data_IF_354958608291
#
_entry.id   IF_354958608291
#
_cell.length_a   1.000
_cell.length_b   1.000
_cell.length_c   1.000
_cell.angle_alpha   90.00
_cell.angle_beta   90.00
_cell.angle_gamma   90.00
#
_symmetry.space_group_name_H-M   'P 1'
#
loop_
_entity.id
_entity.type
_entity.pdbx_description
1 polymer ?
#
# COMPACT_ATOMS: atom_id res chain seq x y z
N UNK A 1 2.39 15.39 -11.62
CA UNK A 1 2.74 15.16 -9.99
C UNK A 1 1.24 14.70 -10.15
N UNK A 2 1.30 13.51 -9.27
CA UNK A 2 -0.35 12.65 -9.34
C UNK A 2 -1.35 13.51 -8.71
N UNK A 3 -2.20 13.61 -9.23
CA UNK A 3 -3.47 14.07 -9.34
C UNK A 3 -4.49 13.68 -7.84
N UNK A 4 -3.73 12.42 -8.12
CA UNK A 4 -4.54 11.53 -6.76
C UNK A 4 -3.42 10.55 -6.22
N UNK A 5 -3.80 10.11 -4.83
CA UNK A 5 -2.90 9.62 -4.26
C UNK A 5 -4.03 8.87 -3.41
N UNK A 6 -4.33 7.47 -4.06
CA UNK A 6 -4.82 5.88 -3.36
C UNK A 6 -4.08 5.60 -2.25
N UNK A 7 -4.25 6.16 -0.74
CA UNK A 7 -3.90 5.20 0.08
C UNK A 7 -4.42 4.08 0.88
N UNK A 8 -4.05 2.63 0.82
CA UNK A 8 -4.74 1.73 1.34
C UNK A 8 -2.99 0.82 2.32
N UNK A 9 -4.26 1.14 3.59
CA UNK A 9 -3.45 0.46 4.91
C UNK A 9 -4.14 -1.18 4.95
N UNK A 10 -2.79 -1.86 5.04
CA UNK A 10 -2.94 -3.28 5.02
C UNK A 10 -2.35 -4.03 6.11
N UNK A 11 -3.13 -4.38 6.81
CA UNK A 11 -2.40 -5.52 7.85
C UNK A 11 -3.01 -7.33 7.54
N UNK A 12 -2.03 -7.74 7.48
CA UNK A 12 -1.91 -9.23 6.76
C UNK A 12 -3.25 -9.96 5.97
N UNK A 13 -3.54 -9.48 4.92
CA UNK A 13 -4.43 -9.10 3.65
C UNK A 13 -3.74 -9.32 2.42
N UNK A 14 -2.66 -10.43 2.20
CA UNK A 14 -1.51 -10.64 1.44
C UNK A 14 -2.58 -10.85 0.07
N UNK A 15 -2.98 -11.50 -0.37
CA UNK A 15 -4.55 -12.59 -0.94
C UNK A 15 -4.95 -11.24 -1.68
N UNK A 16 -5.43 -10.20 -0.93
CA UNK A 16 -6.31 -9.25 -1.54
C UNK A 16 -5.43 -8.31 -2.29
N UNK A 17 -4.10 -8.14 -1.93
CA UNK A 17 -3.57 -7.37 -2.56
C UNK A 17 -3.54 -6.65 -4.13
N UNK A 18 -2.53 -8.02 -4.74
CA UNK A 18 -3.39 -8.24 -6.22
C UNK A 18 -4.60 -7.77 -7.03
N UNK A 19 -5.68 -8.06 -6.59
CA UNK A 19 -6.93 -8.09 -6.77
C UNK A 19 -7.31 -6.48 -6.85
N UNK A 20 -7.39 -5.89 -5.52
CA UNK A 20 -7.69 -4.57 -5.05
C UNK A 20 -6.60 -3.54 -6.06
N UNK A 21 -5.47 -3.55 -6.03
CA UNK A 21 -4.48 -3.21 -7.01
C UNK A 21 -4.76 -2.81 -9.12
N UNK A 22 -5.44 -4.22 -9.10
CA UNK A 22 -6.06 -4.36 -10.57
C UNK A 22 -7.46 -3.73 -10.18
N UNK A 23 -8.12 -3.29 -9.45
CA UNK A 23 -9.30 -2.83 -9.60
C UNK A 23 -9.20 -1.81 -9.55
N UNK A 24 -8.26 -0.61 -9.04
CA UNK A 24 -7.69 0.54 -9.12
C UNK A 24 -7.00 0.99 -10.16
N UNK A 25 -6.16 -0.22 -10.54
CA UNK A 25 -5.91 0.52 -11.80
C UNK A 25 -6.34 0.28 -13.24
N UNK A 26 -7.54 -0.51 -12.92
CA UNK A 26 -8.81 -0.61 -14.21
C UNK A 26 -9.77 0.65 -14.07
N UNK A 27 -9.77 1.20 -12.65
CA UNK A 27 -10.56 1.85 -12.91
C UNK A 27 -10.10 3.57 -13.29
N UNK A 28 -8.54 3.33 -12.90
CA UNK A 28 -8.21 4.75 -12.69
C UNK A 28 -7.17 4.97 -14.31
N UNK A 29 -6.60 3.73 -14.94
CA UNK A 29 -5.43 3.85 -15.78
C UNK A 29 -6.46 4.54 -17.46
N UNK A 30 -5.44 5.49 -17.73
CA UNK A 30 -6.10 6.35 -19.04
C UNK A 30 -7.22 7.55 -18.15
N UNK A 31 -7.49 7.62 -17.12
CA UNK A 31 -8.32 8.91 -17.06
C UNK A 31 -7.43 9.91 -16.07
N UNK A 32 -6.88 9.36 -15.40
CA UNK A 32 -5.60 10.40 -14.60
C UNK A 32 -4.70 9.83 -13.78
N UNK A 33 -3.67 10.47 -13.96
CA UNK A 33 -3.01 10.34 -13.00
C UNK A 33 -2.86 9.99 -11.46
N UNK A 34 -2.24 9.25 -10.94
CA UNK A 34 -2.41 8.24 -10.07
C UNK A 34 -1.50 7.53 -9.32
N UNK A 35 -1.08 7.28 -7.95
CA UNK A 35 -0.52 6.70 -7.33
C UNK A 35 -1.07 6.39 -6.19
N UNK A 36 -1.12 4.95 -5.83
CA UNK A 36 -1.35 3.81 -4.82
C UNK A 36 -0.31 3.75 -3.84
N UNK A 37 -0.43 4.01 -2.78
CA UNK A 37 0.51 4.26 -1.43
C UNK A 37 -0.02 2.88 -0.66
N UNK A 38 0.78 2.11 -0.45
CA UNK A 38 0.05 0.80 0.19
C UNK A 38 1.38 0.66 1.67
N UNK A 39 0.42 1.35 2.84
CA UNK A 39 0.78 0.92 4.01
C UNK A 39 0.64 -0.14 5.10
N UNK A 40 2.30 -0.76 4.94
CA UNK A 40 2.44 -2.20 5.74
C UNK A 40 2.42 -1.89 7.07
N UNK A 41 1.77 -2.44 8.34
CA UNK A 41 1.22 -2.05 9.45
C UNK A 41 1.96 -2.99 10.48
N UNK A 42 3.26 -3.16 9.90
CA UNK A 42 4.16 -4.47 10.58
C UNK A 42 3.28 -5.64 10.40
N UNK A 43 3.55 -6.45 8.60
CA UNK A 43 3.13 -7.39 8.43
C UNK A 43 4.28 -8.36 8.84
N UNK A 44 4.31 -9.45 9.55
CA UNK A 44 5.36 -10.32 9.66
C UNK A 44 5.63 -11.70 8.62
N UNK A 45 5.05 -11.32 7.50
CA UNK A 45 4.64 -12.10 6.36
C UNK A 45 5.20 -11.91 4.95
N UNK A 46 5.29 -12.55 3.80
CA UNK A 46 5.89 -12.90 2.73
C UNK A 46 5.22 -11.28 1.78
N UNK A 47 4.47 -10.42 3.03
CA UNK A 47 3.74 -9.01 2.47
C UNK A 47 4.52 -8.18 1.39
N UNK A 48 5.64 -8.08 1.54
CA UNK A 48 7.20 -7.59 0.84
C UNK A 48 7.29 -7.72 -0.16
N UNK A 49 7.18 -9.51 -0.95
CA UNK A 49 7.75 -10.11 -1.80
C UNK A 49 6.66 -10.04 -2.76
N UNK A 50 5.35 -10.02 -2.31
CA UNK A 50 4.70 -9.88 -3.15
C UNK A 50 4.37 -8.40 -3.79
N UNK A 51 4.38 -7.56 -2.65
CA UNK A 51 4.59 -6.53 -3.39
C UNK A 51 5.86 -6.09 -4.20
N UNK A 52 6.81 -6.55 -4.05
CA UNK A 52 7.98 -6.23 -5.09
C UNK A 52 7.81 -6.89 -6.68
N UNK A 53 6.80 -8.24 -6.59
CA UNK A 53 6.61 -8.66 -7.50
C UNK A 53 5.19 -7.67 -8.20
N UNK A 54 4.54 -7.67 -7.56
CA UNK A 54 3.42 -6.49 -7.82
C UNK A 54 3.88 -5.03 -8.37
N UNK A 55 4.88 -4.18 -7.72
CA UNK A 55 5.20 -3.05 -8.78
C UNK A 55 5.68 -3.68 -9.94
N UNK A 56 6.72 -4.52 -10.12
CA UNK A 56 6.81 -5.32 -11.68
C UNK A 56 5.45 -4.85 -13.13
N UNK A 57 4.10 -4.98 -12.23
CA UNK A 57 3.02 -4.94 -12.89
C UNK A 57 2.16 -3.86 -12.96
N UNK A 58 2.72 -3.07 -11.30
CA UNK A 58 2.15 -1.40 -11.34
C UNK A 58 3.13 -1.01 -10.69
N UNK A 59 3.29 -0.03 -11.89
CA UNK A 59 4.74 1.24 -11.71
C UNK A 59 3.96 2.52 -10.90
N UNK A 60 2.58 2.52 -11.00
CA UNK A 60 1.94 3.35 -10.08
C UNK A 60 1.97 3.37 -8.29
N UNK A 61 2.73 1.85 -8.06
CA UNK A 61 2.66 1.08 -6.87
C UNK A 61 3.94 1.84 -5.95
N UNK A 62 3.29 2.43 -4.80
CA UNK A 62 4.44 2.77 -3.74
C UNK A 62 4.38 1.87 -2.27
N UNK A 63 5.17 1.86 -1.77
CA UNK A 63 4.87 0.38 -0.59
C UNK A 63 5.78 1.58 0.70
N UNK A 64 5.01 2.11 1.53
CA UNK A 64 5.60 2.39 2.94
C UNK A 64 5.48 1.28 3.80
N UNK A 65 6.69 0.99 4.13
CA UNK A 65 6.72 -0.15 5.27
C UNK A 65 6.69 0.70 6.67
N UNK A 66 5.97 0.64 7.72
CA UNK A 66 6.15 1.15 9.64
C UNK A 66 7.21 0.08 9.63
N UNK A 67 8.56 0.66 9.81
CA UNK A 67 9.35 0.24 10.60
C UNK A 67 9.40 0.20 11.81
N UNK A 68 8.67 0.70 12.94
CA UNK A 68 8.31 0.65 14.31
C UNK A 68 6.52 0.84 14.42
N UNK A 69 6.09 -0.69 15.36
CA UNK A 69 5.23 -0.34 16.23
C UNK A 69 5.10 0.98 16.70
N UNK A 70 4.56 2.07 16.18
CA UNK A 70 3.89 3.08 17.46
C UNK A 70 2.75 2.59 17.91
N UNK A 71 3.21 2.25 18.43
CA UNK A 71 1.84 0.97 19.48
C UNK A 71 0.66 2.49 19.92
N UNK A 72 -0.58 2.50 20.29
CA UNK A 72 -1.74 3.08 20.34
C UNK A 72 -1.68 3.45 21.83
N UNK A 73 0.02 3.34 22.43
CA UNK A 73 -0.06 3.43 24.13
C UNK A 73 1.32 4.42 24.27
N UNK A 74 1.71 5.52 23.71
CA UNK A 74 2.69 6.29 25.09
C UNK A 74 2.82 7.55 23.91
N UNK A 75 2.15 8.09 23.86
CA UNK A 75 2.79 9.51 23.51
C UNK A 75 1.97 10.80 23.97
N UNK A 76 0.84 10.74 24.83
CA UNK A 76 0.30 11.88 25.73
C UNK A 76 0.78 11.32 26.90
N UNK A 77 1.73 11.80 27.49
CA UNK A 77 2.55 12.88 28.52
C UNK A 77 2.07 14.28 28.67
N UNK A 78 0.94 14.60 29.95
CA UNK A 78 0.72 15.71 30.06
C UNK A 78 1.53 16.97 30.10
#
# INVERSE_FOLDING_TARGET
MPDLSVVVPVHNERDNIVPLLSEIAAALRGKSDFEIVYVDDLSRDDTLAVLTAAKAQFPELRVLRHVAQSGQSTALRT
#
